data_IF_866576806952
#
_entry.id   IF_866576806952
#
_cell.length_a   1.000
_cell.length_b   1.000
_cell.length_c   1.000
_cell.angle_alpha   90.00
_cell.angle_beta   90.00
_cell.angle_gamma   90.00
#
_symmetry.space_group_name_H-M   'P 1'
#
loop_
_entity.id
_entity.type
_entity.pdbx_description
1 polymer ?
#
# COMPACT_ATOMS: atom_id res chain seq x y z
N UNK A 1 -3.16 -17.64 24.60
CA UNK A 1 -3.91 -18.08 23.10
C UNK A 1 -4.19 -16.94 22.63
N UNK A 2 -3.12 -16.52 21.31
CA UNK A 2 -3.84 -16.13 20.36
C UNK A 2 -4.33 -16.60 19.01
N UNK A 3 -5.46 -15.72 18.78
CA UNK A 3 -5.84 -16.67 17.50
C UNK A 3 -5.65 -15.44 16.69
N UNK A 4 -5.72 -15.65 15.28
CA UNK A 4 -5.73 -14.89 13.99
C UNK A 4 -6.91 -15.00 13.63
N UNK A 5 -7.69 -14.18 13.24
CA UNK A 5 -9.09 -13.67 12.85
C UNK A 5 -9.17 -14.88 11.62
N UNK A 6 -9.85 -15.39 11.04
CA UNK A 6 -9.40 -16.15 9.77
C UNK A 6 -9.29 -17.64 10.17
N UNK A 7 -9.04 -17.90 11.01
CA UNK A 7 -8.67 -19.41 11.44
C UNK A 7 -7.29 -19.56 10.94
N UNK A 8 -6.29 -18.90 11.01
CA UNK A 8 -4.94 -19.20 11.47
C UNK A 8 -4.31 -18.67 13.25
N UNK A 9 -4.17 -19.51 13.63
CA UNK A 9 -3.88 -19.71 14.78
C UNK A 9 -2.41 -19.22 14.78
N UNK A 10 -1.74 -18.74 15.69
CA UNK A 10 -0.38 -18.54 15.40
C UNK A 10 0.38 -20.16 15.32
N UNK A 11 -0.09 -20.32 14.37
CA UNK A 11 0.86 -21.81 13.59
C UNK A 11 1.91 -21.89 13.62
N UNK A 12 2.77 -20.01 13.74
CA UNK A 12 4.31 -19.83 14.52
C UNK A 12 4.50 -20.99 15.45
N UNK A 13 3.93 -20.85 16.41
CA UNK A 13 4.19 -21.82 17.84
C UNK A 13 3.73 -22.92 17.47
N UNK A 14 2.98 -23.81 16.90
CA UNK A 14 3.34 -25.01 16.25
C UNK A 14 4.69 -25.42 15.47
N UNK A 15 4.95 -24.94 14.37
CA UNK A 15 5.93 -25.12 13.67
C UNK A 15 6.09 -24.22 12.08
N UNK A 16 6.49 -23.09 12.92
CA UNK A 16 6.73 -21.75 11.61
C UNK A 16 7.16 -22.28 10.25
N UNK A 17 8.51 -22.61 10.80
CA UNK A 17 9.23 -23.10 9.52
C UNK A 17 9.07 -24.44 8.61
N UNK A 18 8.41 -25.18 9.25
CA UNK A 18 8.08 -26.83 8.71
C UNK A 18 9.09 -27.26 9.49
N UNK A 19 9.18 -28.78 9.42
CA UNK A 19 9.68 -30.25 10.11
C UNK A 19 11.20 -30.06 10.26
N UNK A 20 11.27 -29.75 11.26
CA UNK A 20 12.54 -29.36 12.41
C UNK A 20 12.90 -27.63 12.97
N UNK A 21 11.60 -27.16 13.48
CA UNK A 21 11.71 -26.02 14.32
C UNK A 21 11.42 -26.05 15.33
N UNK A 22 12.20 -25.49 16.09
CA UNK A 22 12.32 -25.92 17.44
C UNK A 22 11.09 -25.55 18.22
N UNK A 23 10.06 -24.97 17.55
CA UNK A 23 8.55 -24.25 18.00
C UNK A 23 9.29 -23.33 19.00
N UNK A 24 8.33 -23.06 20.41
CA UNK A 24 7.98 -22.02 21.11
C UNK A 24 9.57 -21.80 21.66
N UNK A 25 10.18 -23.03 22.04
CA UNK A 25 11.27 -23.15 22.92
C UNK A 25 12.55 -22.06 22.45
N UNK A 26 12.45 -22.67 20.88
CA UNK A 26 13.82 -22.12 20.43
C UNK A 26 13.27 -20.07 20.28
N UNK A 27 12.41 -20.05 19.85
CA UNK A 27 11.77 -18.29 19.87
C UNK A 27 12.06 -17.88 21.32
N UNK A 28 11.85 -18.79 22.49
CA UNK A 28 12.16 -18.09 23.75
C UNK A 28 13.76 -18.16 24.18
N UNK A 29 15.00 -18.50 23.47
CA UNK A 29 15.85 -18.58 23.46
C UNK A 29 16.82 -17.56 22.92
N UNK A 30 15.94 -16.64 22.19
CA UNK A 30 16.22 -16.05 21.18
C UNK A 30 15.33 -14.55 21.36
N UNK A 31 14.79 -14.77 22.83
CA UNK A 31 14.36 -13.04 23.47
C UNK A 31 15.39 -12.08 23.01
N UNK A 32 16.74 -12.07 22.66
CA UNK A 32 17.42 -11.06 22.47
C UNK A 32 17.43 -9.90 21.01
N UNK A 33 16.51 -10.77 20.19
CA UNK A 33 16.72 -10.25 18.82
C UNK A 33 14.56 -11.09 19.04
N UNK A 34 13.60 -9.82 19.10
CA UNK A 34 12.48 -10.07 18.42
C UNK A 34 12.59 -10.98 17.07
N UNK A 35 12.12 -12.38 16.75
CA UNK A 35 11.89 -12.48 15.34
C UNK A 35 10.85 -11.51 14.43
N UNK A 36 11.13 -10.89 13.92
CA UNK A 36 10.68 -9.78 12.52
C UNK A 36 8.86 -10.70 12.28
N UNK A 37 9.44 -11.98 12.40
CA UNK A 37 8.20 -13.19 11.61
C UNK A 37 7.15 -13.21 12.68
N UNK A 38 7.52 -13.24 13.94
CA UNK A 38 6.58 -13.22 15.15
C UNK A 38 5.89 -11.66 15.31
N UNK A 39 6.71 -10.68 15.27
CA UNK A 39 6.17 -9.12 15.10
C UNK A 39 5.23 -9.17 13.98
N UNK A 40 5.19 -10.00 12.89
CA UNK A 40 4.58 -10.02 11.05
C UNK A 40 3.67 -10.59 12.15
N UNK A 41 2.88 -11.95 12.90
CA UNK A 41 2.42 -12.54 12.67
C UNK A 41 1.31 -11.66 14.30
N UNK A 42 1.96 -11.24 14.68
CA UNK A 42 1.32 -10.64 16.11
C UNK A 42 0.33 -9.03 15.77
N UNK A 43 1.04 -8.55 14.23
CA UNK A 43 0.52 -7.30 13.87
C UNK A 43 -0.98 -7.93 13.27
N UNK A 44 -1.03 -9.24 12.85
CA UNK A 44 -2.65 -9.35 12.02
C UNK A 44 -3.91 -9.11 13.35
N UNK A 45 -2.98 -9.29 14.52
CA UNK A 45 -4.17 -9.41 15.73
C UNK A 45 -4.63 -8.02 16.16
N UNK A 46 -3.86 -7.21 15.22
CA UNK A 46 -4.37 -5.64 15.55
C UNK A 46 -5.13 -5.12 13.96
N UNK A 47 -5.16 -6.41 13.08
CA UNK A 47 -6.10 -5.78 12.33
C UNK A 47 -5.24 -5.26 10.86
N UNK A 48 -3.56 -5.87 10.97
CA UNK A 48 -2.92 -5.26 9.63
C UNK A 48 -2.74 -5.99 8.55
N UNK A 49 -2.77 -6.01 7.66
CA UNK A 49 -2.57 -7.37 6.26
C UNK A 49 -1.13 -7.35 5.45
N UNK A 50 -0.66 -8.23 4.68
CA UNK A 50 0.23 -8.41 4.35
C UNK A 50 0.58 -7.43 3.16
N UNK A 51 1.41 -6.46 3.51
CA UNK A 51 1.78 -5.43 2.95
C UNK A 51 2.12 -5.96 1.30
N UNK A 52 3.04 -7.09 1.41
CA UNK A 52 3.44 -7.82 0.29
C UNK A 52 1.86 -8.19 -0.71
N UNK A 53 1.23 -7.89 -0.41
CA UNK A 53 -0.72 -8.17 -1.33
C UNK A 53 -0.18 -6.87 -2.20
N UNK A 54 0.50 -5.81 -2.12
CA UNK A 54 0.36 -4.57 -2.94
C UNK A 54 1.98 -4.16 -3.66
N UNK A 55 2.87 -5.34 -3.30
CA UNK A 55 4.38 -5.54 -4.66
C UNK A 55 3.50 -5.97 -5.92
N UNK A 56 4.22 -5.52 -6.81
CA UNK A 56 4.10 -5.85 -8.15
C UNK A 56 5.22 -5.88 -8.95
N UNK A 57 5.49 -7.20 -9.83
CA UNK A 57 6.58 -7.18 -10.46
C UNK A 57 6.53 -7.28 -11.63
N UNK A 58 8.24 -6.80 -12.20
CA UNK A 58 8.20 -6.14 -13.84
C UNK A 58 7.97 -7.25 -14.46
N UNK A 59 8.26 -8.12 -14.79
CA UNK A 59 7.80 -9.65 -15.24
C UNK A 59 6.33 -9.60 -15.64
N UNK A 60 5.68 -9.21 -14.68
CA UNK A 60 4.36 -9.49 -14.91
C UNK A 60 3.21 -8.31 -15.07
N UNK A 61 4.30 -7.54 -14.63
CA UNK A 61 3.11 -6.07 -14.77
C UNK A 61 3.64 -4.84 -15.73
N UNK A 62 3.43 -5.47 -17.10
CA UNK A 62 3.87 -4.84 -18.06
C UNK A 62 2.43 -3.90 -18.88
N UNK A 63 2.66 -2.26 -18.53
CA UNK A 63 2.12 -1.32 -19.46
C UNK A 63 2.69 -0.98 -20.53
N UNK A 64 1.84 -1.12 -21.58
CA UNK A 64 2.57 -0.74 -23.28
C UNK A 64 3.46 -0.85 -23.33
N UNK A 65 3.60 -2.86 -22.88
CA UNK A 65 5.68 -3.16 -23.09
C UNK A 65 5.94 -3.33 -22.18
N UNK A 66 5.75 -2.34 -21.22
CA UNK A 66 7.37 -1.48 -20.21
C UNK A 66 6.72 -2.41 -19.44
N UNK A 67 7.73 -2.86 -18.55
CA UNK A 67 7.22 -3.50 -16.73
C UNK A 67 7.90 -2.18 -16.06
N UNK A 68 7.14 -2.50 -15.21
CA UNK A 68 6.70 -1.77 -13.53
C UNK A 68 6.81 -2.64 -12.46
N UNK A 69 7.57 -1.87 -11.24
CA UNK A 69 7.56 -2.85 -10.21
C UNK A 69 7.36 -1.78 -8.67
N UNK A 70 6.41 -2.10 -8.19
CA UNK A 70 6.31 -1.15 -6.79
C UNK A 70 6.86 -2.39 -5.44
N UNK A 71 7.15 -1.57 -4.70
CA UNK A 71 8.04 -2.60 -3.28
C UNK A 71 7.31 -1.22 -2.22
N UNK A 72 6.45 -2.18 -1.63
CA UNK A 72 5.99 -2.10 -0.13
C UNK A 72 7.10 -2.86 0.92
N UNK A 73 7.57 -2.38 1.99
CA UNK A 73 8.14 -2.48 2.57
C UNK A 73 7.96 -2.89 4.09
N UNK A 74 8.29 -3.28 4.40
CA UNK A 74 7.92 -3.09 6.42
C UNK A 74 7.47 -4.31 7.28
N UNK A 75 7.15 -4.46 8.39
CA UNK A 75 7.11 -6.22 8.82
C UNK A 75 5.76 -6.20 8.59
N UNK A 76 4.96 -5.43 7.55
CA UNK A 76 4.00 -6.64 7.04
C UNK A 76 4.38 -6.78 5.33
N UNK A 77 5.45 -6.44 5.12
CA UNK A 77 5.75 -6.46 3.58
C UNK A 77 6.86 -7.74 3.34
N UNK A 78 7.24 -7.90 2.11
CA UNK A 78 8.17 -9.05 1.98
C UNK A 78 9.83 -8.82 2.38
N UNK A 79 9.89 -9.00 3.43
CA UNK A 79 11.73 -8.92 3.85
C UNK A 79 12.90 -9.44 3.64
N UNK A 80 11.91 -11.19 3.08
CA UNK A 80 13.12 -11.82 2.66
C UNK A 80 13.77 -12.10 0.67
N UNK A 81 12.92 -10.98 0.05
CA UNK A 81 13.03 -11.14 -1.02
C UNK A 81 14.56 -9.88 -1.44
N UNK A 82 14.37 -8.81 -0.22
CA UNK A 82 14.76 -7.74 -0.60
C UNK A 82 16.30 -7.67 -0.69
N UNK A 83 16.77 -7.01 -1.92
CA UNK A 83 18.12 -6.82 -2.38
C UNK A 83 18.79 -5.56 -0.89
N UNK A 84 18.17 -5.59 -0.84
CA UNK A 84 18.74 -4.35 0.58
C UNK A 84 18.56 -5.00 2.21
N UNK A 85 18.82 -6.07 2.62
CA UNK A 85 18.80 -6.97 3.99
C UNK A 85 19.19 -6.03 4.78
N UNK A 86 19.55 -4.91 4.78
CA UNK A 86 19.97 -4.24 6.10
C UNK A 86 19.33 -2.68 5.92
N UNK A 87 18.52 -2.71 4.96
CA UNK A 87 17.06 -1.46 5.04
C UNK A 87 16.15 -2.53 5.38
N UNK A 88 15.96 -3.37 4.72
CA UNK A 88 14.37 -3.67 5.03
C UNK A 88 14.26 -3.99 6.60
N UNK A 89 15.57 -4.21 7.51
CA UNK A 89 15.27 -4.34 8.77
C UNK A 89 15.01 -2.98 9.56
N UNK A 90 15.23 -1.74 8.87
CA UNK A 90 15.00 -0.35 9.49
C UNK A 90 13.95 0.01 8.96
N UNK A 91 13.42 -0.37 7.97
CA UNK A 91 11.94 -0.22 7.13
C UNK A 91 10.65 -0.90 8.04
N UNK A 92 11.21 -2.16 8.90
CA UNK A 92 10.32 -3.25 8.88
C UNK A 92 9.33 -2.48 10.11
N UNK A 93 9.77 -1.70 10.72
CA UNK A 93 9.17 -1.19 11.90
C UNK A 93 8.18 0.09 11.31
N UNK A 94 8.65 0.91 10.21
CA UNK A 94 8.19 2.38 10.06
C UNK A 94 7.58 2.24 8.73
N UNK A 95 7.14 1.06 8.08
CA UNK A 95 6.24 1.42 6.48
C UNK A 95 5.42 2.69 7.12
N UNK A 96 4.77 3.00 5.38
CA UNK A 96 3.88 4.20 6.32
C UNK A 96 2.65 3.14 5.80
N UNK A 97 2.39 2.22 5.47
CA UNK A 97 1.63 1.54 5.27
C UNK A 97 1.02 0.97 7.03
N UNK A 98 1.93 -0.15 7.36
CA UNK A 98 1.78 -0.50 9.32
C UNK A 98 1.72 0.89 10.40
N UNK A 99 2.26 2.21 10.03
CA UNK A 99 1.58 2.85 10.59
C UNK A 99 0.18 3.44 10.75
N UNK A 100 -0.27 3.46 9.04
CA UNK A 100 -1.53 3.83 8.42
C UNK A 100 -2.91 2.75 9.66
N UNK A 101 -2.29 1.68 9.29
CA UNK A 101 -2.82 0.32 9.69
C UNK A 101 -3.37 0.23 11.01
N UNK A 102 -2.41 0.77 12.16
CA UNK A 102 -2.19 1.50 13.41
C UNK A 102 -2.96 2.35 13.42
N UNK A 103 -3.00 3.22 12.92
CA UNK A 103 -3.88 4.50 13.04
C UNK A 103 -5.09 4.42 13.02
N UNK A 104 -5.28 3.53 12.26
CA UNK A 104 -7.28 3.14 11.73
C UNK A 104 -7.80 2.11 12.81
N UNK A 105 -7.01 1.28 13.22
CA UNK A 105 -7.67 0.86 14.28
C UNK A 105 -7.68 1.40 15.52
N UNK A 106 -7.12 2.47 15.60
CA UNK A 106 -7.07 3.79 17.22
C UNK A 106 -6.61 2.83 18.16
N UNK A 107 -6.31 1.68 18.09
CA UNK A 107 -5.90 0.98 19.69
C UNK A 107 -7.22 -0.19 19.84
N UNK A 108 -8.80 0.32 19.35
CA UNK A 108 -8.97 -0.92 19.52
C UNK A 108 -8.69 -2.45 19.43
N UNK A 109 -9.25 -3.18 19.43
CA UNK A 109 -9.23 -4.64 19.88
C UNK A 109 -9.33 -5.16 18.02
N UNK A 110 -8.49 -4.81 17.13
CA UNK A 110 -9.03 -4.56 15.94
C UNK A 110 -10.65 -5.22 15.35
N UNK A 111 -10.46 -4.40 14.28
CA UNK A 111 -11.84 -4.89 13.22
C UNK A 111 -11.25 -6.45 12.69
N UNK A 112 -12.38 -6.83 11.87
CA UNK A 112 -11.34 -7.64 10.98
C UNK A 112 -10.19 -7.24 9.78
N UNK A 113 -9.63 -7.90 10.01
CA UNK A 113 -8.36 -7.81 9.16
C UNK A 113 -8.98 -6.93 7.82
N UNK A 114 -7.97 -5.90 7.47
CA UNK A 114 -8.06 -5.36 6.26
C UNK A 114 -8.79 -4.54 6.69
N UNK A 115 -9.97 -4.53 7.25
CA UNK A 115 -11.25 -3.52 7.38
C UNK A 115 -10.74 -1.99 7.51
N UNK A 116 -9.67 -1.43 7.76
CA UNK A 116 -9.13 -0.03 7.61
C UNK A 116 -9.01 0.44 5.72
N UNK A 117 -8.81 -0.51 5.26
CA UNK A 117 -8.87 -0.40 3.80
C UNK A 117 -9.90 0.15 3.31
N UNK A 118 -11.03 0.18 3.90
CA UNK A 118 -12.43 0.41 3.91
C UNK A 118 -12.71 2.19 3.93
N UNK A 119 -11.76 2.64 4.79
CA UNK A 119 -11.96 3.92 5.85
C UNK A 119 -10.78 5.45 4.32
N UNK A 120 -12.28 5.64 3.44
CA UNK A 120 -11.42 6.19 2.86
C UNK A 120 -11.97 7.72 3.00
N UNK A 121 -11.56 8.66 2.22
CA UNK A 121 -12.19 10.03 2.02
C UNK A 121 -13.49 9.93 0.89
N UNK A 122 -14.43 10.74 0.48
CA UNK A 122 -15.76 11.04 -0.26
C UNK A 122 -15.27 11.20 -1.64
N UNK A 123 -14.43 11.68 -1.46
CA UNK A 123 -12.98 12.45 -2.55
C UNK A 123 -11.83 12.58 -2.36
N UNK A 124 -11.17 12.68 -3.72
CA UNK A 124 -9.73 12.64 -3.57
C UNK A 124 -8.80 13.03 -5.04
N UNK A 125 -8.16 13.96 -4.94
CA UNK A 125 -7.39 13.79 -5.97
C UNK A 125 -6.11 13.84 -5.72
N UNK A 126 -4.75 13.21 -6.64
CA UNK A 126 -3.33 12.91 -7.11
C UNK A 126 -3.07 14.19 -7.07
N UNK A 127 -1.79 15.15 -5.96
CA UNK A 127 -1.65 15.68 -6.61
C UNK A 127 0.36 15.54 -7.02
N UNK A 128 0.65 16.24 -7.92
CA UNK A 128 1.89 15.52 -8.77
C UNK A 128 2.88 16.29 -8.45
N UNK A 129 4.29 15.63 -7.96
CA UNK A 129 5.67 16.37 -7.28
C UNK A 129 6.35 15.45 -8.61
N UNK A 130 7.41 16.46 -9.28
CA UNK A 130 8.77 15.75 -9.70
C UNK A 130 10.04 14.97 -8.55
N UNK A 131 10.93 14.95 -8.90
CA UNK A 131 11.49 14.17 -7.56
C UNK A 131 12.63 15.51 -7.04
N UNK A 132 12.10 16.52 -7.21
CA UNK A 132 13.44 17.96 -6.83
C UNK A 132 11.44 18.42 -5.88
N UNK A 133 10.44 17.72 -5.91
CA UNK A 133 9.44 18.04 -5.14
C UNK A 133 8.82 19.13 -6.07
N UNK A 134 9.27 20.13 -7.19
CA UNK A 134 7.98 20.81 -7.97
C UNK A 134 7.03 20.22 -8.57
N UNK A 135 5.66 20.77 -8.28
CA UNK A 135 4.23 20.73 -8.82
C UNK A 135 4.49 20.31 -10.45
N UNK A 136 4.39 19.19 -10.50
CA UNK A 136 4.03 18.87 -12.13
C UNK A 136 2.16 19.18 -13.05
N UNK A 137 2.46 20.30 -12.91
CA UNK A 137 0.94 21.18 -13.63
C UNK A 137 1.16 20.78 -15.02
N UNK A 138 -0.41 21.05 -15.81
CA UNK A 138 -0.34 20.70 -17.20
C UNK A 138 0.01 19.82 -17.74
N UNK A 139 -0.24 18.58 -17.25
CA UNK A 139 0.34 17.31 -17.78
C UNK A 139 -0.30 16.19 -17.60
N UNK A 140 -0.48 15.48 -19.06
CA UNK A 140 -1.47 14.19 -19.44
C UNK A 140 -0.76 13.20 -18.28
N UNK A 141 -1.92 12.50 -17.61
CA UNK A 141 -2.01 11.68 -16.69
C UNK A 141 -2.94 10.51 -17.06
N UNK A 142 -2.48 9.24 -16.87
CA UNK A 142 -3.11 7.90 -16.77
C UNK A 142 -2.71 7.33 -15.42
N UNK A 143 -4.10 6.63 -15.12
CA UNK A 143 -3.70 6.17 -13.81
C UNK A 143 -4.30 4.24 -13.79
N UNK A 144 -3.36 3.46 -13.97
CA UNK A 144 -3.72 1.90 -13.93
C UNK A 144 -3.56 1.36 -12.67
N UNK A 145 -5.13 0.23 -12.53
CA UNK A 145 -4.98 -0.20 -11.20
C UNK A 145 -4.57 -1.58 -11.36
N UNK A 146 -4.51 -2.13 -10.01
CA UNK A 146 -4.10 -3.53 -10.11
C UNK A 146 -4.90 -4.60 -9.46
N UNK A 147 -5.28 -5.68 -10.09
CA UNK A 147 -6.03 -6.53 -10.04
C UNK A 147 -5.52 -7.75 -9.59
N UNK A 148 -5.43 -8.40 -8.37
CA UNK A 148 -5.01 -9.65 -8.06
C UNK A 148 -3.17 -9.39 -8.26
N UNK A 149 -2.86 -8.32 -7.86
CA UNK A 149 -1.90 -8.05 -8.32
C UNK A 149 -0.98 -7.63 -9.66
N UNK A 150 -1.75 -7.99 -10.41
CA UNK A 150 -1.02 -7.21 -11.92
C UNK A 150 -1.75 -6.15 -12.40
N UNK A 151 -1.20 -5.40 -12.64
CA UNK A 151 -1.38 -4.14 -13.39
C UNK A 151 -2.11 -4.16 -14.50
N UNK A 152 -3.42 -3.27 -14.77
CA UNK A 152 -4.38 -3.60 -15.65
C UNK A 152 -3.92 -3.14 -16.78
N UNK A 153 -3.77 -3.51 -17.93
CA UNK A 153 -3.34 -2.66 -19.25
C UNK A 153 -4.55 -1.85 -19.35
N UNK A 154 -5.45 -1.29 -19.17
CA UNK A 154 -6.48 -0.10 -19.33
C UNK A 154 -6.26 0.68 -18.04
N UNK A 155 -5.92 1.73 -18.45
CA UNK A 155 -6.27 3.09 -17.37
C UNK A 155 -7.46 3.03 -17.04
N UNK A 156 -7.96 3.06 -15.56
CA UNK A 156 -8.99 3.37 -14.26
C UNK A 156 -9.67 4.65 -14.87
N UNK A 157 -8.43 5.60 -14.72
CA UNK A 157 -8.27 7.17 -14.91
C UNK A 157 -7.40 7.90 -15.78
N UNK A 158 -8.26 8.83 -16.19
CA UNK A 158 -7.04 9.49 -17.51
C UNK A 158 -7.63 10.96 -17.12
N UNK A 159 -6.60 11.72 -17.70
CA UNK A 159 -6.95 13.36 -17.90
C UNK A 159 -5.63 14.28 -17.96
N UNK A 160 -5.46 15.43 -17.49
CA UNK A 160 -4.60 16.46 -17.28
C UNK A 160 -4.69 16.71 -15.49
N UNK A 161 -3.61 17.10 -15.43
CA UNK A 161 -3.27 18.11 -13.62
C UNK A 161 -3.61 19.65 -13.89
N UNK A 162 -3.94 19.85 -12.96
CA UNK A 162 -4.00 20.84 -12.98
C UNK A 162 -3.09 22.14 -12.90
N UNK A 163 -3.33 23.62 -12.56
CA UNK A 163 -2.48 24.22 -12.50
C UNK A 163 -1.56 24.32 -11.13
N UNK A 164 -1.76 23.61 -10.36
CA UNK A 164 -1.73 23.39 -8.74
C UNK A 164 -0.94 21.89 -8.46
N UNK A 165 -0.95 21.43 -10.13
CA UNK A 165 -0.56 19.59 -10.22
C UNK A 165 -1.52 18.85 -9.84
N UNK A 166 -2.58 19.04 -9.57
CA UNK A 166 -3.93 17.93 -8.57
C UNK A 166 -4.38 17.85 -10.03
N UNK A 167 -4.87 16.28 -10.12
CA UNK A 167 -6.00 15.53 -11.16
C UNK A 167 -6.79 15.26 -9.94
N UNK A 168 -8.11 15.41 -9.93
CA UNK A 168 -9.18 14.79 -9.34
C UNK A 168 -9.22 13.41 -9.98
N UNK A 169 -9.71 12.68 -8.93
CA UNK A 169 -10.28 11.21 -8.77
C UNK A 169 -11.29 10.70 -9.12
N UNK A 170 -12.52 10.12 -10.43
CA UNK A 170 -13.96 9.67 -10.17
C UNK A 170 -13.78 8.35 -9.03
N UNK A 171 -14.85 8.74 -8.38
CA UNK A 171 -15.29 7.50 -7.85
C UNK A 171 -15.75 6.69 -8.61
N UNK A 172 -15.59 5.16 -8.54
CA UNK A 172 -16.32 4.18 -9.25
C UNK A 172 -17.37 3.02 -7.99
N UNK A 173 -18.11 2.59 -8.89
CA UNK A 173 -19.19 1.82 -8.09
C UNK A 173 -18.01 0.52 -7.01
N UNK A 174 -18.54 0.82 -6.04
CA UNK A 174 -17.90 0.21 -4.72
C UNK A 174 -19.02 -0.68 -4.33
N UNK A 175 -20.51 -0.52 -4.40
CA UNK A 175 -20.78 -0.99 -3.40
C UNK A 175 -21.23 -0.74 -1.95
N UNK A 176 -22.07 -0.90 -0.71
CA UNK A 176 -22.18 -0.62 0.17
C UNK A 176 -21.77 -1.46 0.97
N UNK A 177 -20.64 -1.40 1.85
CA UNK A 177 -20.49 -2.39 3.39
C UNK A 177 -20.39 -1.66 4.37
N UNK A 178 -20.75 -1.73 5.48
CA UNK A 178 -20.01 -1.16 6.93
C UNK A 178 -19.49 -1.94 7.68
N UNK A 179 -18.16 -1.95 7.74
CA UNK A 179 -17.12 -2.75 9.05
C UNK A 179 -17.70 -2.52 10.69
N UNK A 180 -17.09 -3.21 10.87
CA UNK A 180 -17.29 -3.49 12.44
C UNK A 180 -16.64 -2.19 13.32
N UNK A 181 -15.39 -1.98 12.96
CA UNK A 181 -14.74 -0.69 13.26
C UNK A 181 -15.69 0.38 12.99
N UNK A 182 -16.97 0.40 11.96
CA UNK A 182 -17.62 1.73 11.66
C UNK A 182 -16.98 2.93 10.64
N UNK A 183 -16.15 1.87 9.25
CA UNK A 183 -15.73 2.38 8.41
C UNK A 183 -16.95 1.74 7.42
N UNK A 184 -17.55 2.79 6.66
CA UNK A 184 -18.18 2.14 5.49
C UNK A 184 -17.48 2.70 3.68
N UNK A 185 -17.83 1.23 3.80
CA UNK A 185 -16.97 1.02 1.87
C UNK A 185 -18.08 1.76 1.28
N UNK A 186 -17.72 2.94 0.41
CA UNK A 186 -18.72 3.87 -0.50
C UNK A 186 -17.80 3.44 -2.06
N UNK A 187 -18.29 4.33 -2.56
CA UNK A 187 -18.01 4.80 -4.19
C UNK A 187 -16.56 5.16 -3.91
N UNK A 188 -15.68 5.04 -4.25
CA UNK A 188 -14.42 5.62 -3.80
C UNK A 188 -13.50 5.32 -5.80
N UNK A 189 -12.32 5.52 -5.45
CA UNK A 189 -11.49 5.94 -6.68
C UNK A 189 -11.24 4.23 -7.26
N UNK A 190 -10.87 3.38 -5.93
CA UNK A 190 -10.57 2.08 -6.72
C UNK A 190 -11.40 0.92 -7.04
N UNK A 191 -13.00 1.47 -6.72
CA UNK A 191 -14.37 0.61 -7.08
C UNK A 191 -14.25 -0.34 -5.98
N UNK A 192 -14.34 -1.61 -5.68
CA UNK A 192 -14.41 -2.79 -4.81
C UNK A 192 -12.94 -2.78 -4.50
N UNK A 193 -13.03 -3.00 -3.06
CA UNK A 193 -11.84 -3.60 -2.54
C UNK A 193 -12.04 -4.28 -2.19
N UNK A 194 -10.62 -5.55 -2.67
CA UNK A 194 -10.36 -6.61 -1.89
C UNK A 194 -9.92 -6.81 -0.83
N UNK A 195 -10.45 -7.68 -0.09
CA UNK A 195 -10.52 -7.54 1.48
C UNK A 195 -8.62 -7.46 1.69
N UNK A 196 -7.79 -8.28 1.07
CA UNK A 196 -6.31 -8.28 1.53
C UNK A 196 -6.03 -6.73 0.91
N UNK A 197 -6.46 -6.31 0.10
CA UNK A 197 -6.18 -5.07 -1.06
C UNK A 197 -5.09 -5.42 -2.32
N UNK A 198 -5.71 -6.62 -2.99
CA UNK A 198 -4.87 -7.05 -4.18
C UNK A 198 -5.27 -6.25 -5.25
N UNK A 199 -6.09 -5.33 -5.16
CA UNK A 199 -6.25 -4.55 -6.38
C UNK A 199 -6.17 -2.90 -5.51
N UNK A 200 -5.51 -2.48 -4.89
CA UNK A 200 -5.42 -1.38 -4.04
C UNK A 200 -4.26 -0.56 -4.75
N UNK A 201 -3.47 -0.72 -5.73
CA UNK A 201 -2.45 -0.06 -6.30
C UNK A 201 -2.60 1.00 -7.16
N UNK A 202 -2.22 1.69 -7.79
CA UNK A 202 -2.13 2.55 -9.03
C UNK A 202 -0.77 3.10 -9.26
N UNK A 203 -0.89 2.53 -10.41
CA UNK A 203 0.67 3.00 -11.61
C UNK A 203 0.35 4.20 -11.71
N UNK A 204 0.50 5.27 -11.52
CA UNK A 204 0.43 6.69 -12.29
C UNK A 204 1.67 6.99 -13.50
N UNK A 205 1.44 7.07 -15.15
CA UNK A 205 2.15 7.54 -16.21
C UNK A 205 1.44 8.81 -16.14
N UNK A 206 2.72 10.07 -16.34
CA UNK A 206 2.79 11.59 -16.58
C UNK A 206 3.54 11.90 -17.61
N UNK A 207 3.24 12.46 -18.36
CA UNK A 207 3.23 12.98 -19.53
C UNK A 207 3.65 14.18 -20.00
N UNK A 208 4.61 14.96 -19.76
CA UNK A 208 4.82 16.46 -19.91
C UNK A 208 6.56 16.67 -20.95
N UNK A 209 5.95 17.45 -22.20
CA UNK A 209 7.39 18.22 -22.98
C UNK A 209 7.93 17.16 -23.46
N UNK A 210 7.31 16.11 -23.52
CA UNK A 210 7.78 15.24 -24.68
C UNK A 210 8.51 13.79 -23.51
N UNK A 211 8.41 14.32 -22.23
CA UNK A 211 9.05 13.27 -21.10
C UNK A 211 8.07 12.57 -20.30
N UNK A 212 7.93 11.16 -20.20
CA UNK A 212 7.48 10.07 -19.67
C UNK A 212 7.80 10.13 -18.23
N UNK A 213 7.37 10.37 -17.25
CA UNK A 213 7.39 10.03 -15.79
C UNK A 213 6.16 9.02 -15.21
N UNK A 214 6.81 7.74 -14.15
CA UNK A 214 5.87 7.66 -13.71
C UNK A 214 6.13 7.67 -12.16
N UNK A 215 4.53 7.02 -11.32
CA UNK A 215 4.76 7.00 -9.58
C UNK A 215 4.03 6.05 -9.07
N UNK A 216 3.49 5.80 -7.99
CA UNK A 216 2.92 4.46 -7.00
C UNK A 216 2.12 5.27 -6.25
N UNK A 217 0.71 5.24 -5.72
CA UNK A 217 0.22 5.55 -4.93
C UNK A 217 -0.54 4.05 -4.50
N UNK A 218 -1.00 3.68 -3.50
CA UNK A 218 -1.80 2.42 -2.52
C UNK A 218 -2.58 2.87 -1.75
N UNK A 219 -3.87 2.26 -2.03
CA UNK A 219 -5.05 2.27 -0.85
C UNK A 219 -4.84 3.12 0.63
N UNK A 220 -3.61 2.77 1.25
CA UNK A 220 -3.08 2.85 2.43
C UNK A 220 -3.02 4.70 2.62
N UNK A 221 -2.45 5.13 1.36
CA UNK A 221 -1.92 6.71 1.38
C UNK A 221 -3.30 7.23 1.34
N UNK A 222 -4.99 6.51 1.27
CA UNK A 222 -6.26 7.56 0.93
C UNK A 222 -6.62 7.19 2.67
N UNK A 223 -6.51 5.68 3.07
CA UNK A 223 -7.21 5.52 4.46
C UNK A 223 -6.28 6.24 5.65
N UNK A 224 -4.87 7.10 5.40
CA UNK A 224 -4.09 7.89 6.22
C UNK A 224 -4.43 9.04 6.00
N UNK A 225 -4.85 9.50 4.81
CA UNK A 225 -5.92 10.91 4.52
C UNK A 225 -6.94 10.78 5.87
N UNK A 226 -7.73 9.69 5.35
CA UNK A 226 -8.80 9.88 6.30
C UNK A 226 -8.75 9.29 7.89
N UNK A 227 -7.62 8.86 7.84
CA UNK A 227 -7.66 8.66 9.38
C UNK A 227 -6.93 10.12 10.09
N UNK A 228 -6.22 10.93 9.31
CA UNK A 228 -5.83 12.42 9.53
C UNK A 228 -6.70 13.07 9.16
N UNK A 229 -8.20 13.15 9.54
CA UNK A 229 -9.52 13.98 9.47
C UNK A 229 -9.47 13.96 7.61
N UNK A 230 -9.06 14.28 7.06
CA UNK A 230 -9.20 14.41 5.91
C UNK A 230 -10.61 13.60 5.29
N UNK A 231 -11.68 13.28 5.21
CA UNK A 231 -12.87 12.39 5.43
C UNK A 231 -13.53 12.70 4.32
N UNK A 232 -13.51 14.10 3.94
CA UNK A 232 -14.58 14.96 3.00
C UNK A 232 -13.81 14.42 1.81
N UNK A 233 -12.58 15.24 1.43
CA UNK A 233 -11.62 15.75 0.78
C UNK A 233 -10.37 15.50 1.08
N UNK A 234 -9.74 14.37 0.39
CA UNK A 234 -8.05 14.32 0.59
C UNK A 234 -7.30 14.71 -0.64
N UNK A 235 -5.82 15.16 -0.74
CA UNK A 235 -5.43 15.46 -1.79
C UNK A 235 -4.23 14.36 -1.42
N UNK A 236 -3.68 13.28 -2.13
CA UNK A 236 -2.98 12.35 -2.26
C UNK A 236 -1.60 12.80 -3.00
N UNK A 237 -0.44 12.84 -2.17
CA UNK A 237 0.75 13.36 -3.02
C UNK A 237 1.34 12.25 -3.81
N UNK A 238 1.91 12.34 -5.16
CA UNK A 238 2.89 11.07 -5.31
C UNK A 238 3.83 11.79 -5.85
N UNK A 239 4.86 11.41 -5.89
CA UNK A 239 6.37 11.96 -6.90
C UNK A 239 6.43 10.91 -7.54
N UNK A 240 6.18 11.57 -8.61
CA UNK A 240 6.95 10.67 -9.84
C UNK A 240 8.28 11.19 -10.73
N UNK A 241 8.79 10.01 -11.04
CA UNK A 241 10.36 10.06 -11.80
C UNK A 241 10.15 9.32 -13.12
N UNK A 242 11.38 10.27 -13.49
CA UNK A 242 11.79 9.70 -15.11
C UNK A 242 11.84 8.08 -15.11
N UNK A 243 11.30 7.57 -16.34
CA UNK A 243 11.34 6.41 -16.60
C UNK A 243 12.93 6.12 -17.42
N UNK A 244 13.38 5.69 -16.36
CA UNK A 244 15.29 5.19 -16.86
C UNK A 244 14.81 3.64 -17.13
N UNK A 245 16.14 2.37 -17.46
CA UNK A 245 15.79 1.30 -17.46
C UNK A 245 15.41 0.72 -16.42
N UNK A 246 15.69 0.92 -14.98
CA UNK A 246 15.11 0.49 -14.04
C UNK A 246 13.79 1.18 -13.66
N UNK A 247 12.71 0.83 -13.73
CA UNK A 247 10.93 0.75 -13.24
C UNK A 247 10.74 0.46 -11.67
N UNK A 248 11.86 0.62 -10.80
CA UNK A 248 11.23 0.27 -9.40
C UNK A 248 10.78 1.18 -8.77
N UNK A 249 9.64 1.75 -7.82
CA UNK A 249 9.62 2.48 -7.07
C UNK A 249 9.09 1.77 -5.92
N UNK A 250 9.66 2.46 -4.83
CA UNK A 250 9.60 2.24 -3.61
C UNK A 250 8.76 3.09 -2.38
N UNK A 251 7.71 2.32 -2.06
CA UNK A 251 6.80 3.02 -0.90
C UNK A 251 7.45 3.40 0.03
N UNK A 252 7.01 5.03 0.15
CA UNK A 252 7.69 5.78 1.22
C UNK A 252 9.18 6.09 0.90
N UNK A 253 9.70 6.03 -0.26
CA UNK A 253 11.13 6.36 -0.34
C UNK A 253 11.13 8.06 -1.02
N UNK A 254 9.78 8.09 -1.77
CA UNK A 254 9.75 9.39 -2.16
C UNK A 254 8.91 10.05 -1.06
N UNK A 255 9.03 11.37 -0.33
CA UNK A 255 8.64 12.32 0.47
C UNK A 255 8.66 13.64 -0.28
N UNK A 256 7.47 14.23 -0.44
CA UNK A 256 7.09 15.73 -0.79
C UNK A 256 7.83 16.22 0.58
N UNK A 257 9.07 16.98 0.64
CA UNK A 257 9.65 17.94 1.54
C UNK A 257 9.00 19.27 1.46
N UNK A 258 7.96 19.55 2.58
CA UNK A 258 7.41 20.65 3.10
C UNK A 258 7.94 21.61 3.49
#
# INVERSE_FOLDING_TARGET
DFECDGGRGLTAYDNPWGKGSGGIHEYLNHIGSPDDAWLHELSHQIGLIDDYQFITEPVDNKVNGVGYSYLNRGIMGGGETDPHPNLGRLFSLYSPSNVQGLNATKGKRRGYFGEYLYCMPKQSALVIYDEKGQLVTDAEIQVFQTELRVIENKPVHKGKTDSKGRFALKNRPAGRHTTETGCVLSDNPFGPIHVVGLNGVFLIIVKKDNQEMYGFTCVTEFNTAWAGGQTEKAEIPVVVKVKGDERVYLAGEYKVKH
#
